data_IF_628950993869
#
_entry.id   IF_628950993869
#
_cell.length_a   1.000
_cell.length_b   1.000
_cell.length_c   1.000
_cell.angle_alpha   90.00
_cell.angle_beta   90.00
_cell.angle_gamma   90.00
#
_symmetry.space_group_name_H-M   'P 1'
#
loop_
_entity.id
_entity.type
_entity.pdbx_description
1 polymer ?
#
# COMPACT_ATOMS: atom_id res chain seq x y z
N UNK A 1 1.77 -33.38 -32.87
CA UNK A 1 1.74 -32.56 -33.68
C UNK A 1 2.47 -31.45 -33.32
N UNK A 2 3.62 -30.83 -33.89
CA UNK A 2 4.32 -29.43 -33.63
C UNK A 2 3.32 -28.54 -34.19
N UNK A 3 2.77 -27.95 -33.23
CA UNK A 3 2.31 -26.53 -33.64
C UNK A 3 3.25 -25.20 -34.05
N UNK A 4 2.76 -25.02 -34.65
CA UNK A 4 3.13 -24.18 -35.87
C UNK A 4 3.40 -22.86 -35.13
N UNK A 5 2.99 -22.72 -33.59
CA UNK A 5 2.42 -21.25 -32.82
C UNK A 5 3.89 -21.01 -32.24
N UNK A 6 4.75 -20.34 -32.01
CA UNK A 6 6.00 -20.08 -31.43
C UNK A 6 5.24 -19.23 -30.53
N UNK A 7 5.83 -19.17 -29.20
CA UNK A 7 5.39 -18.61 -27.97
C UNK A 7 6.62 -17.09 -27.82
N UNK A 8 5.75 -16.30 -27.60
CA UNK A 8 6.76 -14.42 -27.70
C UNK A 8 7.33 -14.47 -26.67
N UNK A 9 9.32 -14.33 -27.04
CA UNK A 9 9.52 -13.85 -25.83
C UNK A 9 9.61 -12.74 -24.98
N UNK A 10 10.01 -12.34 -23.78
CA UNK A 10 9.78 -11.50 -23.06
C UNK A 10 9.76 -9.94 -23.73
N UNK A 11 10.86 -10.22 -24.94
CA UNK A 11 11.10 -8.60 -25.69
C UNK A 11 10.06 -8.66 -26.73
N UNK A 12 9.30 -9.58 -27.31
CA UNK A 12 7.98 -9.46 -28.03
C UNK A 12 7.21 -9.21 -27.06
N UNK A 13 6.76 -9.64 -26.07
CA UNK A 13 5.77 -8.88 -25.35
C UNK A 13 5.92 -7.55 -25.34
N UNK A 14 7.18 -7.21 -24.24
CA UNK A 14 7.76 -5.92 -24.40
C UNK A 14 6.76 -5.16 -25.85
N UNK A 15 7.19 -5.15 -26.47
CA UNK A 15 7.09 -4.28 -28.17
C UNK A 15 5.52 -4.37 -28.38
N UNK A 16 4.59 -5.74 -27.58
CA UNK A 16 3.40 -5.54 -27.97
C UNK A 16 2.74 -4.71 -26.86
N UNK A 17 3.24 -4.75 -25.87
CA UNK A 17 2.55 -4.56 -24.38
C UNK A 17 2.88 -2.47 -24.71
N UNK A 18 4.13 -1.47 -25.03
CA UNK A 18 4.53 -0.89 -24.76
C UNK A 18 3.49 -0.13 -26.15
N UNK A 19 3.55 -0.83 -27.47
CA UNK A 19 2.11 -0.50 -28.18
C UNK A 19 1.28 -0.12 -27.74
N UNK A 20 0.41 -1.38 -27.14
CA UNK A 20 -0.84 -1.35 -26.30
C UNK A 20 -1.32 0.12 -25.52
N UNK A 21 0.16 0.76 -24.64
CA UNK A 21 0.16 1.55 -23.55
C UNK A 21 -0.05 2.83 -24.19
N UNK A 22 0.94 3.03 -25.61
CA UNK A 22 0.71 4.11 -25.71
C UNK A 22 -0.91 4.11 -26.74
N UNK A 23 -1.41 3.38 -26.86
CA UNK A 23 -2.80 3.44 -27.95
C UNK A 23 -3.53 3.21 -26.94
N UNK A 24 -3.40 3.05 -25.58
CA UNK A 24 -4.40 2.77 -24.55
C UNK A 24 -5.78 4.11 -25.00
N UNK A 25 -4.94 5.60 -24.73
CA UNK A 25 -5.88 6.22 -24.95
C UNK A 25 -6.70 6.41 -26.06
N UNK A 26 -6.36 5.66 -27.51
CA UNK A 26 -7.16 5.97 -28.63
C UNK A 26 -7.67 5.28 -29.15
N UNK A 27 -7.44 3.94 -28.02
CA UNK A 27 -8.19 2.54 -28.00
C UNK A 27 -9.53 1.87 -28.22
N UNK A 28 -10.55 2.01 -28.84
CA UNK A 28 -11.97 2.05 -28.51
C UNK A 28 -11.92 1.10 -27.15
N UNK A 29 -11.62 -0.15 -27.85
CA UNK A 29 -11.83 -1.48 -26.98
C UNK A 29 -11.51 -1.10 -24.94
N UNK A 30 -10.20 -1.04 -25.23
CA UNK A 30 -9.80 -0.42 -24.06
C UNK A 30 -10.69 0.53 -23.53
N UNK A 31 -11.04 1.65 -23.61
CA UNK A 31 -12.04 2.58 -23.36
C UNK A 31 -13.21 2.14 -22.43
N UNK A 32 -13.47 0.96 -24.05
CA UNK A 32 -15.20 0.68 -23.61
C UNK A 32 -15.02 -0.25 -22.07
N UNK A 33 -14.00 -0.62 -22.63
CA UNK A 33 -13.91 -1.95 -20.97
C UNK A 33 -13.62 -1.36 -19.80
N UNK A 34 -12.82 -0.09 -19.74
CA UNK A 34 -12.49 0.66 -18.45
C UNK A 34 -13.55 1.29 -18.17
N UNK A 35 -14.61 1.80 -19.02
CA UNK A 35 -15.97 2.93 -18.58
C UNK A 35 -16.78 1.46 -18.09
N UNK A 36 -16.81 0.02 -18.79
CA UNK A 36 -18.01 -0.51 -17.98
C UNK A 36 -16.80 -1.32 -16.59
N UNK A 37 -15.34 -1.53 -16.61
CA UNK A 37 -14.97 -2.13 -15.39
C UNK A 37 -15.49 -0.99 -14.31
N UNK A 38 -15.05 0.28 -14.49
CA UNK A 38 -15.20 1.16 -13.48
C UNK A 38 -16.47 1.28 -13.16
N UNK A 39 -17.63 1.24 -14.00
CA UNK A 39 -18.83 1.51 -13.74
C UNK A 39 -19.28 -0.03 -12.86
N UNK A 40 -18.69 -0.93 -13.12
CA UNK A 40 -18.86 -2.51 -12.24
C UNK A 40 -18.37 -2.15 -11.00
N UNK A 41 -17.16 -1.96 -10.83
CA UNK A 41 -16.50 -1.49 -9.35
C UNK A 41 -17.22 -0.44 -8.31
N UNK A 42 -17.73 0.66 -8.92
CA UNK A 42 -18.28 2.11 -8.44
C UNK A 42 -19.59 1.16 -7.52
N UNK A 43 -20.27 0.56 -8.14
CA UNK A 43 -21.14 -0.20 -7.48
C UNK A 43 -21.47 -0.68 -5.99
N UNK A 44 -20.22 -1.46 -6.02
CA UNK A 44 -19.93 -1.90 -4.78
C UNK A 44 -19.01 -0.81 -4.12
N UNK A 45 -17.83 -0.66 -4.60
CA UNK A 45 -16.91 0.45 -3.89
C UNK A 45 -17.68 1.82 -3.47
N UNK A 46 -18.68 2.04 -3.94
CA UNK A 46 -19.08 3.49 -3.44
C UNK A 46 -19.86 3.65 -2.27
N UNK A 47 -20.26 2.00 -1.94
CA UNK A 47 -21.49 1.71 -0.51
C UNK A 47 -20.20 1.38 0.82
N UNK A 48 -19.20 1.40 0.20
CA UNK A 48 -17.83 1.17 1.12
C UNK A 48 -17.31 2.20 1.99
N UNK A 49 -17.97 2.85 3.03
CA UNK A 49 -16.90 3.39 3.93
C UNK A 49 -15.66 3.46 5.01
N UNK A 50 -15.43 2.01 5.19
CA UNK A 50 -14.17 1.25 5.80
C UNK A 50 -13.40 1.30 4.58
N UNK A 51 -11.59 1.40 4.95
CA UNK A 51 -10.84 1.53 3.76
C UNK A 51 -10.13 0.16 4.06
N UNK A 52 -10.14 0.14 5.20
CA UNK A 52 -10.18 -1.80 4.92
C UNK A 52 -10.87 -3.18 4.17
N UNK A 53 -11.71 -2.66 4.70
CA UNK A 53 -12.72 -3.85 3.95
C UNK A 53 -12.81 -3.29 2.26
N UNK A 54 -12.93 -1.86 1.90
CA UNK A 54 -12.80 -1.67 0.47
C UNK A 54 -11.43 -2.20 -0.47
N UNK A 55 -10.87 -1.60 0.24
CA UNK A 55 -9.36 -1.91 -0.51
C UNK A 55 -9.26 -3.47 -0.66
N UNK A 56 -9.44 -4.41 0.14
CA UNK A 56 -9.55 -6.03 0.15
C UNK A 56 -10.81 -6.00 -0.90
N UNK A 57 -12.13 -5.71 -0.94
CA UNK A 57 -13.07 -6.03 -1.85
C UNK A 57 -12.42 -5.31 -3.54
N UNK A 58 -11.99 -4.46 -3.45
CA UNK A 58 -11.15 -3.64 -4.49
C UNK A 58 -10.29 -5.10 -4.97
N UNK A 59 -9.42 -5.45 -4.79
CA UNK A 59 -8.19 -6.76 -4.57
C UNK A 59 -9.05 -7.60 -5.30
N UNK A 60 -10.30 -8.55 -4.49
CA UNK A 60 -11.26 -9.47 -5.21
C UNK A 60 -11.55 -9.28 -6.18
N UNK A 61 -12.26 -7.58 -6.42
CA UNK A 61 -13.05 -7.39 -7.57
C UNK A 61 -12.16 -7.45 -9.07
N UNK A 62 -11.03 -7.01 -8.79
CA UNK A 62 -9.96 -6.83 -9.87
C UNK A 62 -9.45 -8.43 -10.32
N UNK A 63 -9.24 -9.33 -9.31
CA UNK A 63 -8.67 -10.31 -9.41
C UNK A 63 -9.75 -11.76 -10.12
N UNK A 64 -11.08 -11.37 -9.71
CA UNK A 64 -12.33 -11.74 -10.34
C UNK A 64 -12.76 -11.34 -11.85
N UNK A 65 -12.38 -9.66 -12.11
CA UNK A 65 -12.84 -9.25 -13.60
C UNK A 65 -11.19 -9.82 -14.22
N UNK A 66 -10.22 -10.00 -13.97
CA UNK A 66 -8.67 -9.84 -14.38
C UNK A 66 -8.84 -11.44 -15.56
N UNK A 67 -9.06 -12.32 -13.36
CA UNK A 67 -8.54 -13.88 -14.22
C UNK A 67 -7.19 -14.11 -13.29
N UNK A 68 -6.37 -12.93 -12.61
CA UNK A 68 -4.89 -13.08 -12.46
C UNK A 68 -5.10 -12.33 -10.52
N UNK A 69 -4.04 -12.64 -9.93
CA UNK A 69 -4.03 -12.31 -8.85
C UNK A 69 -3.27 -10.50 -8.96
N UNK A 70 -4.57 -10.17 -7.74
CA UNK A 70 -4.40 -8.92 -7.48
C UNK A 70 -3.36 -7.96 -5.97
N UNK A 71 -3.00 -6.85 -6.33
CA UNK A 71 -2.36 -6.78 -4.95
C UNK A 71 -2.44 -4.91 -4.91
N UNK A 72 -2.91 -4.61 -3.73
CA UNK A 72 -3.09 -3.26 -3.99
C UNK A 72 -2.23 -2.71 -2.75
N UNK A 73 -1.67 -1.76 -3.05
CA UNK A 73 -1.26 -1.14 -1.67
C UNK A 73 -2.00 -0.28 -0.81
N UNK A 74 -2.24 -0.39 0.39
CA UNK A 74 -2.66 0.61 1.38
C UNK A 74 -2.35 1.79 1.00
N UNK A 75 -2.77 3.05 1.06
CA UNK A 75 -1.84 4.52 0.62
C UNK A 75 -1.38 4.94 2.16
N UNK A 76 -0.08 5.00 1.57
CA UNK A 76 1.04 5.13 2.74
C UNK A 76 0.77 6.58 3.19
N UNK A 77 0.39 7.02 4.81
CA UNK A 77 -0.06 8.33 5.07
C UNK A 77 1.76 9.18 5.44
N UNK A 78 2.56 8.70 5.00
CA UNK A 78 3.91 9.44 5.03
C UNK A 78 3.95 10.79 4.92
N UNK A 79 2.66 11.49 3.87
CA UNK A 79 2.77 12.67 3.66
C UNK A 79 1.54 13.26 4.70
N UNK A 80 1.27 12.40 6.09
CA UNK A 80 0.03 12.78 6.71
C UNK A 80 0.47 13.96 8.37
N UNK A 81 0.16 14.72 8.60
CA UNK A 81 0.46 15.64 9.47
C UNK A 81 -0.17 15.07 10.70
N UNK A 82 0.82 14.99 11.54
CA UNK A 82 0.26 14.45 12.59
C UNK A 82 -0.35 15.86 13.49
N UNK A 83 -1.93 15.70 13.95
CA UNK A 83 -3.12 16.22 14.55
C UNK A 83 -2.90 16.56 16.17
N UNK A 84 -2.60 15.15 17.01
CA UNK A 84 -2.34 15.21 18.64
C UNK A 84 -1.60 13.90 18.78
N UNK A 85 -1.02 13.82 19.92
CA UNK A 85 -0.94 13.05 21.01
C UNK A 85 -1.35 12.88 22.57
N UNK A 86 -2.11 11.78 22.28
CA UNK A 86 -3.10 11.65 24.02
C UNK A 86 -2.31 10.85 24.59
N UNK A 87 -2.46 10.98 26.13
CA UNK A 87 -2.41 10.12 27.04
C UNK A 87 -3.21 9.95 27.77
N UNK A 88 -3.81 8.53 28.15
CA UNK A 88 -4.74 8.28 29.15
C UNK A 88 -4.15 7.19 30.30
N UNK A 89 -3.96 7.69 31.01
CA UNK A 89 -3.70 6.66 32.64
C UNK A 89 -4.87 5.94 32.41
N UNK A 90 -4.11 4.31 32.66
CA UNK A 90 -4.80 3.40 32.80
C UNK A 90 -4.44 2.58 33.90
N UNK A 91 -3.29 2.68 34.54
CA UNK A 91 -3.22 2.55 35.89
C UNK A 91 -2.16 3.21 36.50
N UNK A 92 -1.52 3.29 37.80
CA UNK A 92 -0.27 4.02 37.98
C UNK A 92 0.88 3.55 37.19
N UNK A 93 1.29 3.13 37.23
CA UNK A 93 2.30 2.67 35.74
C UNK A 93 2.43 2.47 34.02
N UNK A 94 1.07 2.22 33.79
CA UNK A 94 0.60 2.45 32.43
C UNK A 94 -0.55 3.60 31.78
N UNK A 95 -0.09 3.61 30.81
CA UNK A 95 -0.96 4.51 29.86
C UNK A 95 -0.97 3.83 28.31
N UNK A 96 -2.04 4.32 27.93
CA UNK A 96 -2.96 4.37 26.23
C UNK A 96 -2.12 5.56 25.97
N UNK A 97 -1.35 5.36 25.11
CA UNK A 97 -0.51 6.05 23.83
C UNK A 97 -1.46 5.96 22.70
N UNK A 98 -2.14 7.44 22.85
CA UNK A 98 -2.78 7.95 20.99
C UNK A 98 -2.18 8.81 20.00
N UNK A 99 -2.42 8.50 18.97
CA UNK A 99 -1.65 9.31 18.16
C UNK A 99 -2.77 8.86 17.29
N UNK A 100 -3.14 10.74 16.96
CA UNK A 100 -4.19 11.37 15.60
C UNK A 100 -3.58 12.20 14.90
N UNK A 101 -4.12 11.34 13.66
CA UNK A 101 -3.42 12.55 12.05
C UNK A 101 -4.60 13.03 11.73
N UNK A 102 -4.55 14.04 10.83
CA UNK A 102 -5.16 15.05 10.02
C UNK A 102 -6.20 14.29 9.06
N UNK A 103 -5.33 12.76 8.85
CA UNK A 103 -6.61 12.05 8.34
C UNK A 103 -7.45 11.23 8.92
N UNK A 104 -7.64 11.95 10.31
CA UNK A 104 -8.76 11.52 10.73
C UNK A 104 -8.02 10.33 11.41
N UNK A 105 -7.52 9.38 11.41
CA UNK A 105 -6.78 8.08 11.64
C UNK A 105 -6.04 8.12 13.01
N UNK A 106 -6.58 7.49 14.07
CA UNK A 106 -6.58 7.03 15.46
C UNK A 106 -5.51 5.56 15.87
N UNK A 107 -4.57 5.44 16.24
CA UNK A 107 -4.02 4.54 16.48
C UNK A 107 -3.46 4.51 18.05
N UNK A 108 -3.67 3.36 18.83
CA UNK A 108 -3.47 3.46 20.14
C UNK A 108 -2.35 2.43 20.50
N UNK A 109 -1.38 2.21 21.43
CA UNK A 109 -0.73 1.29 21.87
C UNK A 109 -0.96 1.68 24.12
N UNK A 110 -0.93 0.50 24.14
CA UNK A 110 -0.28 0.17 25.66
C UNK A 110 1.09 0.51 26.09
N UNK A 111 1.45 1.59 26.84
CA UNK A 111 2.97 1.19 27.41
C UNK A 111 2.86 1.05 29.03
N UNK A 112 3.94 0.52 29.26
CA UNK A 112 4.10 0.12 30.65
C UNK A 112 5.17 1.06 31.17
N UNK A 113 5.26 1.57 32.10
CA UNK A 113 6.24 2.39 32.68
C UNK A 113 7.16 1.86 33.50
N UNK A 114 8.42 2.37 33.90
CA UNK A 114 9.00 1.56 34.95
C UNK A 114 9.27 2.14 36.41
N UNK A 115 8.28 2.89 36.62
CA UNK A 115 7.81 3.83 37.78
C UNK A 115 6.55 3.97 37.51
N UNK A 116 5.32 4.18 38.88
CA UNK A 116 4.25 5.20 39.11
C UNK A 116 4.63 6.76 38.23
N UNK A 117 3.64 6.96 37.89
CA UNK A 117 4.07 8.05 37.14
C UNK A 117 2.34 9.08 37.52
N UNK A 118 3.05 9.97 38.19
CA UNK A 118 1.87 10.90 38.62
C UNK A 118 1.14 11.70 37.16
N UNK A 119 -1.08 12.05 37.42
CA UNK A 119 -1.59 12.73 36.20
C UNK A 119 -0.54 13.78 35.73
N UNK A 120 -0.40 14.65 37.03
CA UNK A 120 0.27 15.84 36.26
C UNK A 120 1.77 15.81 35.43
N UNK A 121 2.60 14.65 36.20
CA UNK A 121 3.55 14.61 35.47
C UNK A 121 3.43 14.04 34.06
N UNK A 122 2.14 12.91 33.70
CA UNK A 122 1.76 12.42 32.42
C UNK A 122 1.12 13.46 31.38
N UNK A 123 0.65 14.75 32.36
CA UNK A 123 -0.26 15.94 31.21
C UNK A 123 1.12 16.83 30.51
N UNK A 124 2.04 16.86 31.40
CA UNK A 124 3.61 17.78 31.32
C UNK A 124 4.10 17.02 30.40
N UNK A 125 4.45 15.76 30.23
CA UNK A 125 5.11 14.79 29.05
C UNK A 125 4.36 14.80 28.08
N UNK A 126 2.91 14.77 27.87
CA UNK A 126 2.30 15.11 26.77
C UNK A 126 2.14 15.95 26.02
N UNK A 127 1.96 17.25 27.33
CA UNK A 127 2.28 18.33 26.64
C UNK A 127 3.54 19.02 25.61
N UNK A 128 4.50 18.29 26.19
CA UNK A 128 6.34 18.35 25.51
C UNK A 128 6.55 17.36 23.99
N UNK A 129 5.43 15.98 24.01
CA UNK A 129 5.55 15.77 23.14
C UNK A 129 4.64 16.46 22.33
N UNK A 130 3.16 16.95 22.57
CA UNK A 130 2.62 17.80 21.50
C UNK A 130 3.38 18.72 20.78
N UNK A 131 4.12 19.28 21.87
CA UNK A 131 5.23 20.97 20.93
C UNK A 131 6.11 20.31 20.10
N UNK A 132 6.22 19.53 19.81
CA UNK A 132 7.17 19.05 18.74
C UNK A 132 6.52 18.07 17.47
N UNK A 133 5.52 17.71 17.98
CA UNK A 133 5.09 16.72 17.15
C UNK A 133 3.49 17.37 16.19
N UNK A 134 3.21 18.61 16.82
CA UNK A 134 1.26 19.02 16.14
C UNK A 134 1.81 19.77 14.64
N UNK A 135 1.18 19.42 13.60
CA UNK A 135 1.66 19.63 12.47
C UNK A 135 2.61 19.58 11.88
N UNK A 136 3.56 18.32 11.90
CA UNK A 136 4.71 17.73 11.51
C UNK A 136 3.72 16.54 10.89
N UNK A 137 4.71 16.38 9.79
CA UNK A 137 4.64 14.90 8.93
C UNK A 137 5.72 14.05 10.10
N UNK A 138 4.28 12.86 10.18
CA UNK A 138 4.81 11.63 10.64
C UNK A 138 6.15 11.26 10.30
N UNK A 139 6.68 11.57 9.15
CA UNK A 139 8.12 10.87 8.76
C UNK A 139 9.09 11.62 9.84
N UNK A 140 8.90 13.00 9.72
CA UNK A 140 9.94 13.67 10.85
C UNK A 140 9.66 13.32 11.99
N UNK A 141 8.66 12.89 12.64
CA UNK A 141 8.29 12.92 13.80
C UNK A 141 9.60 11.94 14.79
N UNK A 142 9.96 11.36 14.27
CA UNK A 142 11.20 9.87 15.16
C UNK A 142 12.24 10.80 15.31
N UNK A 143 12.76 11.93 14.26
CA UNK A 143 13.79 12.68 14.74
C UNK A 143 13.45 13.53 15.99
N UNK A 144 12.51 14.27 15.60
CA UNK A 144 11.55 15.22 16.99
C UNK A 144 11.59 14.73 17.90
N UNK A 145 11.03 13.80 18.09
CA UNK A 145 10.85 12.89 19.66
C UNK A 145 12.14 12.44 20.19
N UNK A 146 13.26 12.09 19.56
CA UNK A 146 14.33 11.60 20.13
C UNK A 146 14.88 12.86 20.53
N UNK A 147 15.03 13.59 19.72
CA UNK A 147 15.70 15.36 20.53
C UNK A 147 14.99 15.50 21.59
N UNK A 148 13.55 15.72 21.33
CA UNK A 148 12.95 15.99 22.71
C UNK A 148 13.59 15.43 24.43
N UNK A 149 13.78 13.76 24.03
CA UNK A 149 14.25 12.95 25.56
C UNK A 149 15.32 13.73 25.68
N UNK A 150 16.48 14.84 25.28
CA UNK A 150 17.59 15.61 25.67
C UNK A 150 17.10 16.63 26.25
N UNK A 151 15.84 17.21 26.35
CA UNK A 151 15.28 18.67 26.84
C UNK A 151 14.79 18.52 28.32
N UNK A 152 14.27 17.47 28.64
CA UNK A 152 13.78 16.66 29.77
C UNK A 152 14.52 16.67 31.11
N UNK A 153 13.92 17.01 32.38
CA UNK A 153 14.83 16.15 33.21
C UNK A 153 14.90 14.81 33.39
N UNK A 154 16.18 14.65 34.45
CA UNK A 154 16.31 13.15 34.25
C UNK A 154 15.62 11.83 34.75
N UNK A 155 14.75 12.53 35.80
CA UNK A 155 13.58 11.83 35.68
C UNK A 155 12.46 11.39 35.32
N UNK A 156 12.00 12.27 34.40
CA UNK A 156 11.35 12.57 33.28
C UNK A 156 11.46 11.71 31.96
N UNK A 157 12.71 11.03 31.81
CA UNK A 157 13.53 10.71 30.45
C UNK A 157 13.43 9.05 30.56
N UNK A 158 12.93 8.24 31.74
CA UNK A 158 12.67 7.14 31.69
C UNK A 158 11.01 6.82 30.98
N UNK A 159 10.39 7.87 31.47
CA UNK A 159 9.08 8.01 31.50
C UNK A 159 8.53 8.53 29.98
N UNK A 160 9.55 9.46 29.52
CA UNK A 160 9.30 9.95 28.19
C UNK A 160 9.71 8.96 27.12
N UNK A 161 10.93 8.24 27.37
CA UNK A 161 11.49 7.31 26.78
C UNK A 161 10.33 6.26 25.89
N UNK A 162 9.45 5.93 27.06
CA UNK A 162 8.70 4.96 27.38
C UNK A 162 6.86 5.00 26.04
N UNK A 163 7.08 6.68 26.08
CA UNK A 163 5.80 7.23 25.37
C UNK A 163 6.57 7.46 24.54
N UNK A 164 7.79 7.94 23.95
CA UNK A 164 8.08 8.17 22.27
C UNK A 164 8.36 6.79 21.97
N UNK A 165 8.92 5.56 22.41
CA UNK A 165 8.88 4.19 22.06
C UNK A 165 7.39 3.90 21.56
N UNK A 166 6.71 3.84 22.14
CA UNK A 166 5.25 3.95 22.39
C UNK A 166 4.80 4.53 20.96
N UNK A 167 4.94 5.99 20.50
CA UNK A 167 4.79 6.52 19.39
C UNK A 167 5.25 6.19 18.19
N UNK A 168 6.44 5.80 18.33
CA UNK A 168 7.52 4.90 17.28
C UNK A 168 6.92 3.87 16.47
N UNK A 169 6.90 2.86 17.88
CA UNK A 169 5.61 1.51 17.43
C UNK A 169 3.90 1.80 16.65
N UNK A 170 3.61 3.10 17.11
CA UNK A 170 2.49 3.88 16.30
C UNK A 170 2.45 3.78 15.09
N UNK A 171 3.53 5.01 14.97
CA UNK A 171 4.21 5.27 13.48
C UNK A 171 4.55 4.28 12.44
N UNK A 172 5.47 3.03 13.08
CA UNK A 172 6.07 1.72 12.60
C UNK A 172 4.19 0.85 11.84
N UNK A 173 3.48 1.10 13.15
CA UNK A 173 1.95 0.53 12.71
C UNK A 173 1.64 1.35 11.80
N UNK A 174 1.70 2.91 11.52
CA UNK A 174 1.27 3.45 10.24
C UNK A 174 1.61 3.05 9.56
N UNK A 175 3.14 3.15 9.14
CA UNK A 175 3.77 2.41 7.85
C UNK A 175 3.83 0.88 7.87
N UNK A 176 2.24 0.56 7.90
CA UNK A 176 2.62 -1.25 8.05
C UNK A 176 2.40 -0.89 5.92
N UNK A 177 3.68 -1.97 5.85
CA UNK A 177 3.69 -2.12 4.37
C UNK A 177 2.49 -3.39 3.70
N UNK A 178 1.25 -2.49 4.10
CA UNK A 178 0.37 -3.43 4.13
C UNK A 178 -0.39 -3.02 2.99
N UNK A 179 -0.83 -4.79 2.21
CA UNK A 179 -1.22 -5.15 1.02
C UNK A 179 -2.49 -5.78 1.03
N UNK A 180 -3.64 -5.65 0.40
CA UNK A 180 -4.74 -6.14 0.11
C UNK A 180 -4.58 -7.11 -1.17
N UNK A 181 -4.69 -8.01 -0.92
CA UNK A 181 -4.38 -9.44 -1.60
C UNK A 181 -5.68 -10.09 -2.16
N UNK A 182 -5.49 -10.40 -3.51
CA UNK A 182 -6.86 -11.53 -3.81
C UNK A 182 -6.44 -12.12 -5.07
N UNK A 183 -7.07 -13.63 -5.38
CA UNK A 183 -6.65 -14.33 -6.51
C UNK A 183 -5.59 -15.17 -6.61
N UNK A 184 -4.90 -15.28 -5.42
CA UNK A 184 -4.00 -16.41 -5.84
C UNK A 184 -4.54 -17.35 -6.53
N UNK A 185 -5.34 -18.12 -5.91
CA UNK A 185 -6.29 -19.32 -6.52
C UNK A 185 -6.01 -19.23 -8.25
N UNK A 186 -6.17 -18.03 -8.89
CA UNK A 186 -6.26 -17.91 -10.58
C UNK A 186 -4.70 -17.95 -10.85
N UNK A 187 -3.83 -17.87 -9.92
CA UNK A 187 -2.21 -18.42 -10.38
C UNK A 187 -2.00 -19.74 -10.51
N UNK A 188 -2.61 -20.72 -9.39
CA UNK A 188 -2.66 -22.25 -9.34
C UNK A 188 -3.11 -22.71 -11.03
N UNK A 189 -4.63 -21.57 -10.91
CA UNK A 189 -5.28 -22.29 -12.40
C UNK A 189 -4.37 -22.46 -13.54
N UNK A 190 -3.38 -21.73 -13.27
CA UNK A 190 -2.92 -21.40 -14.70
C UNK A 190 -0.99 -21.43 -14.52
N UNK A 191 -1.07 -22.39 -13.79
CA UNK A 191 0.35 -23.18 -13.15
C UNK A 191 1.33 -23.45 -14.67
N UNK A 192 0.81 -24.15 -15.49
CA UNK A 192 1.48 -24.59 -16.36
C UNK A 192 2.02 -23.15 -17.59
N UNK A 193 1.66 -22.10 -17.06
CA UNK A 193 1.79 -21.06 -17.86
C UNK A 193 3.17 -20.32 -17.20
N UNK A 194 3.25 -20.52 -16.20
CA UNK A 194 4.42 -20.17 -14.89
C UNK A 194 5.84 -20.93 -15.46
N UNK A 195 5.91 -21.57 -16.19
CA UNK A 195 7.52 -22.62 -16.74
C UNK A 195 8.17 -23.26 -15.38
N UNK A 196 7.17 -22.98 -14.11
CA UNK A 196 7.69 -24.06 -13.06
C UNK A 196 8.00 -22.84 -12.01
N UNK A 197 7.86 -21.51 -12.28
CA UNK A 197 8.12 -20.52 -11.20
C UNK A 197 7.35 -20.19 -10.50
N UNK A 198 5.72 -20.73 -10.60
CA UNK A 198 4.32 -20.80 -9.36
C UNK A 198 4.86 -20.72 -8.10
N UNK A 199 5.59 -21.71 -7.64
CA UNK A 199 5.76 -22.02 -6.26
C UNK A 199 6.90 -20.37 -5.62
N UNK A 200 7.71 -20.36 -6.21
CA UNK A 200 8.87 -19.48 -5.77
C UNK A 200 8.12 -17.59 -5.93
N UNK A 201 7.06 -17.76 -6.77
CA UNK A 201 5.88 -16.82 -6.84
C UNK A 201 4.76 -16.71 -5.63
N UNK A 202 4.66 -17.40 -5.64
CA UNK A 202 3.61 -18.01 -4.47
C UNK A 202 4.43 -17.42 -2.78
N UNK A 203 5.78 -17.87 -2.63
CA UNK A 203 6.56 -17.69 -1.32
C UNK A 203 6.86 -16.06 -1.46
N UNK A 204 7.15 -15.62 -2.31
CA UNK A 204 7.44 -13.75 -2.39
C UNK A 204 5.47 -13.07 -2.31
N UNK A 205 4.63 -13.85 -2.55
CA UNK A 205 3.53 -13.37 -2.25
C UNK A 205 2.99 -13.17 -0.81
N UNK A 206 3.29 -14.26 0.08
CA UNK A 206 3.17 -14.45 1.41
C UNK A 206 4.08 -13.51 1.99
N UNK A 207 5.46 -13.28 1.54
CA UNK A 207 6.57 -12.08 1.51
C UNK A 207 5.70 -11.11 1.53
N UNK A 208 4.72 -10.39 2.36
CA UNK A 208 4.46 -9.28 2.07
C UNK A 208 5.48 -7.82 2.11
N UNK A 209 6.22 -7.99 2.57
CA UNK A 209 7.11 -6.98 2.79
C UNK A 209 8.29 -6.89 1.29
N UNK A 210 8.42 -7.65 1.04
CA UNK A 210 9.01 -7.81 -0.19
C UNK A 210 8.48 -7.30 -1.48
N UNK A 211 7.58 -7.74 -1.56
CA UNK A 211 6.48 -7.27 -2.46
C UNK A 211 6.55 -5.52 -2.23
N UNK A 212 6.00 -5.11 -1.02
CA UNK A 212 6.14 -3.86 -0.87
C UNK A 212 6.69 -2.91 -1.15
N UNK A 213 8.06 -3.50 -1.08
CA UNK A 213 9.36 -2.50 -1.25
C UNK A 213 9.80 -2.83 -2.99
N UNK A 214 9.29 -3.89 -3.43
CA UNK A 214 9.13 -3.68 -5.02
C UNK A 214 8.69 -2.41 -5.52
N UNK A 215 7.27 -2.60 -5.16
CA UNK A 215 6.44 -2.00 -5.43
C UNK A 215 6.80 -0.42 -5.65
N UNK A 216 7.44 -0.52 -4.64
CA UNK A 216 7.99 1.24 -4.20
C UNK A 216 9.13 1.51 -4.94
N UNK A 217 9.75 0.72 -5.29
CA UNK A 217 10.80 0.84 -6.50
C UNK A 217 10.76 1.07 -7.71
N UNK A 218 9.62 1.27 -8.01
CA UNK A 218 8.78 1.65 -8.90
C UNK A 218 7.76 3.23 -9.13
N UNK A 219 8.69 4.57 -9.60
CA UNK A 219 7.75 4.96 -9.53
C UNK A 219 6.80 5.73 -10.78
N UNK A 220 5.77 5.97 -11.01
CA UNK A 220 5.01 5.90 -12.07
C UNK A 220 4.68 7.28 -12.13
N UNK A 221 4.22 8.11 -13.62
CA UNK A 221 4.25 8.99 -13.62
C UNK A 221 2.46 9.05 -13.70
N UNK A 222 1.93 10.29 -13.22
CA UNK A 222 0.48 10.06 -12.27
C UNK A 222 -0.55 9.61 -13.05
N UNK A 223 -0.34 9.19 -14.19
CA UNK A 223 -1.48 8.78 -15.20
C UNK A 223 -1.01 7.42 -16.06
N UNK A 224 0.30 7.11 -16.08
CA UNK A 224 0.53 5.91 -17.12
C UNK A 224 1.10 4.72 -16.27
N UNK A 225 0.19 3.52 -16.79
CA UNK A 225 0.38 2.46 -15.92
C UNK A 225 1.90 1.84 -16.79
N UNK A 226 2.27 1.00 -16.03
CA UNK A 226 4.08 -0.05 -16.16
C UNK A 226 3.32 -0.95 -16.29
N UNK A 227 3.83 -2.01 -17.28
CA UNK A 227 3.70 -3.39 -17.46
C UNK A 227 5.09 -3.61 -16.74
N UNK A 228 5.54 -4.62 -16.01
CA UNK A 228 7.04 -5.23 -16.05
C UNK A 228 7.31 -6.82 -16.55
N UNK A 229 8.06 -7.31 -17.17
CA UNK A 229 8.03 -8.46 -17.68
C UNK A 229 8.69 -9.46 -18.11
N UNK A 230 8.52 -10.85 -17.10
CA UNK A 230 9.00 -11.56 -17.01
C UNK A 230 10.93 -11.18 -16.63
N UNK A 231 11.89 -11.49 -17.66
CA UNK A 231 13.35 -11.18 -17.36
C UNK A 231 13.54 -9.64 -17.01
N UNK A 232 12.85 -9.02 -16.64
CA UNK A 232 12.58 -7.33 -16.58
C UNK A 232 12.52 -6.90 -14.89
N UNK A 233 11.84 -8.46 -14.40
CA UNK A 233 11.33 -8.32 -13.00
C UNK A 233 13.18 -8.06 -12.00
N UNK A 234 13.51 -7.40 -11.45
CA UNK A 234 14.37 -7.20 -10.96
C UNK A 234 13.84 -8.23 -9.10
N UNK A 235 13.61 -9.13 -9.06
CA UNK A 235 13.20 -10.10 -7.83
C UNK A 235 13.22 -11.51 -8.95
N UNK A 236 14.25 -12.20 -8.67
CA UNK A 236 14.50 -13.38 -9.40
C UNK A 236 13.62 -14.56 -9.56
N UNK A 237 12.63 -14.50 -8.35
CA UNK A 237 11.35 -15.25 -8.23
C UNK A 237 10.54 -14.57 -8.78
N UNK A 238 10.43 -13.61 -9.18
CA UNK A 238 9.21 -12.74 -10.33
C UNK A 238 9.78 -13.17 -11.83
N UNK A 239 10.58 -13.43 -12.14
CA UNK A 239 11.22 -13.58 -13.40
C UNK A 239 10.20 -14.49 -14.53
N UNK A 240 9.59 -15.52 -13.68
CA UNK A 240 8.71 -15.99 -14.98
C UNK A 240 7.20 -15.41 -14.49
N UNK A 241 6.88 -14.14 -14.00
CA UNK A 241 5.81 -13.68 -14.04
C UNK A 241 5.71 -11.99 -15.10
N UNK A 242 4.91 -11.65 -14.92
CA UNK A 242 4.25 -10.58 -15.19
C UNK A 242 3.76 -9.41 -14.45
N UNK A 243 3.90 -7.81 -14.24
CA UNK A 243 3.09 -6.93 -13.02
C UNK A 243 2.37 -5.92 -14.17
N UNK A 244 1.77 -6.16 -13.97
CA UNK A 244 0.78 -4.58 -13.89
C UNK A 244 0.46 -3.23 -13.38
N UNK A 245 1.02 -1.99 -13.20
CA UNK A 245 0.81 -1.20 -12.17
C UNK A 245 0.23 -0.18 -12.66
N UNK A 246 -0.44 0.29 -11.82
CA UNK A 246 -1.26 1.96 -11.83
C UNK A 246 -1.49 2.42 -10.20
N UNK A 247 -1.09 3.71 -10.25
CA UNK A 247 -0.80 4.39 -8.89
C UNK A 247 -2.24 5.16 -9.23
N UNK A 248 -2.32 5.14 -7.59
CA UNK A 248 -3.48 6.18 -7.15
C UNK A 248 -2.95 7.22 -6.77
N UNK A 249 -3.28 8.07 -7.05
CA UNK A 249 -3.40 9.32 -6.37
C UNK A 249 -4.09 10.30 -5.04
N UNK A 250 -3.92 11.33 -4.50
CA UNK A 250 -4.21 12.06 -3.82
C UNK A 250 -3.62 13.74 -3.92
N UNK A 251 -4.75 14.50 -4.22
CA UNK A 251 -3.61 15.63 -4.72
C UNK A 251 -2.92 16.18 -5.56
N UNK A 252 -3.07 15.10 -6.63
CA UNK A 252 -1.67 15.30 -7.39
C UNK A 252 -0.50 14.14 -6.79
N UNK A 253 -0.38 13.92 -5.49
CA UNK A 253 0.52 12.76 -5.11
C UNK A 253 0.14 11.40 -5.40
N UNK A 254 1.40 10.90 -5.61
CA UNK A 254 1.21 9.08 -5.98
C UNK A 254 0.88 8.49 -3.89
N UNK A 255 0.07 8.36 -3.48
CA UNK A 255 0.15 7.70 -2.62
C UNK A 255 0.33 6.19 -2.07
N UNK A 256 -0.63 5.24 -3.23
CA UNK A 256 -0.60 3.84 -3.66
C UNK A 256 -0.42 3.29 -5.14
N UNK A 257 -0.10 1.82 -4.90
CA UNK A 257 -0.30 1.73 -6.41
C UNK A 257 -1.09 0.58 -6.73
N UNK A 258 -2.03 0.34 -7.45
CA UNK A 258 -2.95 -1.21 -7.78
C UNK A 258 -1.71 -2.00 -8.81
N UNK A 259 -1.88 -3.45 -8.25
CA UNK A 259 -0.89 -4.24 -9.29
C UNK A 259 -1.55 -5.59 -9.44
N UNK A 260 -0.89 -6.29 -10.76
CA UNK A 260 -1.99 -7.16 -11.29
C UNK A 260 -0.71 -7.85 -11.11
N UNK A 261 -0.56 -9.39 -10.68
CA UNK A 261 0.17 -10.33 -11.19
C UNK A 261 -0.03 -11.65 -11.89
N UNK A 262 0.68 -11.83 -12.87
CA UNK A 262 -0.09 -13.00 -13.92
C UNK A 262 1.41 -13.75 -14.83
N UNK A 263 0.89 -14.49 -15.14
CA UNK A 263 1.83 -15.00 -16.29
C UNK A 263 1.99 -14.34 -17.39
N UNK A 264 3.75 -14.43 -18.00
CA UNK A 264 4.02 -13.28 -18.78
C UNK A 264 2.60 -13.13 -19.88
N UNK A 265 2.10 -14.22 -20.51
CA UNK A 265 1.03 -14.66 -21.37
C UNK A 265 -0.37 -14.06 -20.75
N UNK A 266 -0.38 -13.50 -20.63
CA UNK A 266 -2.33 -12.79 -20.41
C UNK A 266 -2.89 -11.70 -21.22
N UNK A 267 -3.61 -11.81 -21.06
CA UNK A 267 -4.72 -10.85 -21.79
C UNK A 267 -4.48 -8.52 -21.32
N UNK A 268 -3.32 -8.60 -21.73
CA UNK A 268 -2.60 -7.08 -21.25
C UNK A 268 -3.71 -5.93 -21.63
N UNK A 269 -4.91 -6.33 -22.76
CA UNK A 269 -5.86 -5.00 -22.70
C UNK A 269 -6.47 -4.79 -21.92
N UNK A 270 -7.70 -5.71 -21.55
CA UNK A 270 -8.41 -6.03 -20.73
C UNK A 270 -7.83 -5.71 -19.02
N UNK A 271 -6.30 -6.29 -18.90
CA UNK A 271 -5.92 -6.23 -17.24
C UNK A 271 -5.74 -4.48 -17.11
N UNK A 272 -4.99 -3.84 -18.41
CA UNK A 272 -4.86 -2.33 -18.36
C UNK A 272 -6.34 -1.80 -17.99
N UNK A 273 -7.28 -2.09 -18.79
CA UNK A 273 -8.19 -1.47 -18.61
C UNK A 273 -8.84 -1.57 -17.30
N UNK A 274 -8.67 -3.11 -16.74
CA UNK A 274 -9.22 -2.97 -15.50
C UNK A 274 -8.17 -2.30 -14.14
N UNK A 275 -7.35 -2.49 -14.37
CA UNK A 275 -6.20 -1.72 -13.22
C UNK A 275 -6.14 -0.37 -13.22
N UNK A 276 -6.48 0.51 -14.44
CA UNK A 276 -7.03 1.85 -14.53
C UNK A 276 -7.95 2.30 -14.07
N UNK A 277 -8.90 1.35 -14.49
CA UNK A 277 -10.55 1.85 -13.68
C UNK A 277 -10.54 1.88 -12.53
N UNK A 278 -9.89 0.95 -11.58
CA UNK A 278 -9.75 0.92 -10.06
C UNK A 278 -8.67 2.01 -9.70
N UNK A 279 -7.71 2.05 -10.02
CA UNK A 279 -6.81 3.28 -9.72
C UNK A 279 -7.71 4.49 -9.68
N UNK A 280 -7.98 4.92 -10.86
CA UNK A 280 -9.17 6.36 -11.21
C UNK A 280 -10.16 6.19 -10.04
N UNK A 281 -11.25 4.78 -9.71
CA UNK A 281 -11.83 5.07 -8.35
C UNK A 281 -11.22 5.16 -7.19
N UNK A 282 -10.22 4.49 -6.64
CA UNK A 282 -9.35 4.84 -5.93
C UNK A 282 -8.59 6.14 -6.03
N UNK A 283 -8.14 6.76 -6.60
CA UNK A 283 -7.86 8.00 -6.57
C UNK A 283 -8.63 9.04 -6.40
N UNK A 284 -9.70 9.28 -6.45
CA UNK A 284 -10.99 10.11 -6.90
C UNK A 284 -11.53 10.17 -5.21
N UNK A 285 -11.59 9.49 -4.24
CA UNK A 285 -11.94 9.40 -2.81
C UNK A 285 -11.16 9.86 -1.90
N UNK A 286 -9.70 10.07 -2.43
CA UNK A 286 -8.54 10.66 -1.19
C UNK A 286 -8.75 12.35 -1.15
N UNK A 287 -9.50 12.51 -2.20
CA UNK A 287 -9.48 14.52 -2.44
C UNK A 287 -10.67 14.83 -1.51
N UNK A 288 -11.62 13.76 -0.79
CA UNK A 288 -12.66 14.18 0.42
C UNK A 288 -12.04 13.55 1.76
#
# INVERSE_FOLDING_TARGET
>A
HTSSGRIPTDKGYRVFVDQLIQAEAESVEIRKNFSELRKLFSKTLDQLTDLDERLETSAQMLAKATGEAAVIQYPNLNSVLVRAIELVKVSSNRALVILITESERIQQHLVVFPVDVADDQLQQLRGKANSVAVGVLIDDLPALLKKTLETVAPADKAVLQRIVDGVLLLIDSNRQDKLAYAGTTNLVRNEDQFGGGLPSLLETLDEQKDLFAFLNNWKLDSTQPRAIIGSENSVVELTNSSLLLSSYHNQGEEVAKVALVGPTRMNYSKNLAAVLALAHLLSKDIEE
#
